data_IF_044735170435
#
_entry.id   IF_044735170435
#
_cell.length_a   1.000
_cell.length_b   1.000
_cell.length_c   1.000
_cell.angle_alpha   90.00
_cell.angle_beta   90.00
_cell.angle_gamma   90.00
#
_symmetry.space_group_name_H-M   'P 1'
#
loop_
_entity.id
_entity.type
_entity.pdbx_description
1 polymer ?
#
# COMPACT_ATOMS: atom_id res chain seq x y z
N UNK A 1 9.12 -6.81 7.81
CA UNK A 1 9.83 -6.03 6.59
C UNK A 1 9.41 -4.76 6.13
N UNK A 2 10.22 -4.53 5.46
CA UNK A 2 9.44 -2.74 4.89
C UNK A 2 8.35 -3.20 3.89
N UNK A 3 7.24 -3.21 4.74
CA UNK A 3 6.10 -3.36 3.98
C UNK A 3 4.71 -2.85 4.41
N UNK A 4 3.88 -2.12 3.80
CA UNK A 4 2.51 -1.75 3.98
C UNK A 4 1.47 -2.66 3.41
N UNK A 5 0.56 -3.10 4.22
CA UNK A 5 -0.87 -3.70 3.87
C UNK A 5 -2.07 -2.59 3.69
N UNK A 6 -2.79 -2.77 2.85
CA UNK A 6 -4.08 -1.64 3.41
C UNK A 6 -5.32 -2.98 2.64
N UNK A 7 -6.14 -2.37 3.75
CA UNK A 7 -7.48 -3.15 2.87
C UNK A 7 -8.58 -2.02 2.71
N UNK A 8 -9.12 -2.38 1.76
CA UNK A 8 -9.98 -1.03 1.60
C UNK A 8 -11.48 -2.23 0.88
N UNK A 9 -12.46 -1.55 1.85
CA UNK A 9 -13.88 -2.19 1.73
C UNK A 9 -14.72 -1.67 0.26
N UNK A 10 -14.75 -2.63 -0.63
CA UNK A 10 -15.62 -2.43 -1.36
C UNK A 10 -17.20 -2.76 -1.18
N UNK A 11 -17.94 -2.11 -1.38
CA UNK A 11 -19.57 -2.36 -0.83
C UNK A 11 -20.01 -3.29 -1.85
N UNK A 12 -19.89 -1.49 -2.96
CA UNK A 12 -20.50 -1.73 -4.13
C UNK A 12 -20.87 -3.52 -4.80
N UNK A 13 -19.18 -3.75 -4.94
CA UNK A 13 -18.83 -4.66 -5.68
C UNK A 13 -19.23 -6.15 -4.64
N UNK A 14 -19.41 -5.87 -3.33
CA UNK A 14 -18.88 -6.79 -2.02
C UNK A 14 -17.74 -7.37 -2.22
N UNK A 15 -16.76 -6.96 -2.07
CA UNK A 15 -15.41 -7.41 -1.81
C UNK A 15 -14.69 -6.55 -0.84
N UNK A 16 -13.45 -7.40 -0.56
CA UNK A 16 -12.54 -6.53 0.14
C UNK A 16 -11.34 -6.64 -1.09
N UNK A 17 -10.60 -5.30 -0.89
CA UNK A 17 -8.98 -5.50 -2.13
C UNK A 17 -8.14 -5.38 -1.27
N UNK A 18 -7.09 -5.93 -1.06
CA UNK A 18 -6.42 -5.76 0.06
C UNK A 18 -4.88 -5.36 -1.07
N UNK A 19 -4.11 -4.37 -0.66
CA UNK A 19 -3.14 -3.88 -1.43
C UNK A 19 -1.82 -3.96 -0.24
N UNK A 20 -0.62 -4.70 -1.09
CA UNK A 20 0.62 -5.08 -0.47
C UNK A 20 1.80 -4.17 -1.32
N UNK A 21 2.44 -3.57 -0.56
CA UNK A 21 3.62 -2.39 -1.05
C UNK A 21 4.79 -3.15 -0.14
N UNK A 22 6.04 -3.31 -0.76
CA UNK A 22 6.81 -3.58 0.27
C UNK A 22 8.28 -2.80 -0.51
N UNK A 23 9.15 -2.54 0.57
CA UNK A 23 10.10 -2.03 -0.07
C UNK A 23 11.42 -2.76 0.09
N UNK A 24 12.56 -3.16 -1.63
CA UNK A 24 13.85 -4.12 -1.50
C UNK A 24 14.74 -3.42 -1.64
N UNK A 25 15.47 -2.63 -0.53
CA UNK A 25 16.41 -2.04 -0.61
C UNK A 25 17.26 -2.71 0.79
N UNK A 26 18.15 -3.68 1.06
CA UNK A 26 19.08 -4.44 1.74
C UNK A 26 19.79 -3.43 2.39
N UNK A 27 20.72 -2.48 1.75
CA UNK A 27 21.61 -2.05 2.38
C UNK A 27 21.71 -0.70 2.79
N UNK A 28 20.61 0.00 2.49
CA UNK A 28 19.93 1.31 2.84
C UNK A 28 19.15 1.22 3.77
N UNK A 29 18.75 2.46 4.44
CA UNK A 29 17.76 3.19 5.41
C UNK A 29 16.38 2.85 4.42
N UNK A 30 15.19 2.30 4.78
CA UNK A 30 13.62 2.47 4.43
C UNK A 30 12.84 2.74 4.69
N UNK A 31 12.61 3.90 6.01
CA UNK A 31 12.00 4.83 6.53
C UNK A 31 11.85 5.65 5.36
N UNK A 32 11.83 6.19 4.69
CA UNK A 32 12.16 7.57 3.58
C UNK A 32 11.45 6.62 2.29
N UNK A 33 11.56 5.55 2.25
CA UNK A 33 11.17 4.51 0.73
C UNK A 33 9.55 4.06 1.29
N UNK A 34 9.47 4.02 2.90
CA UNK A 34 8.60 3.37 3.48
C UNK A 34 7.22 4.98 3.63
N UNK A 35 7.57 5.86 3.76
CA UNK A 35 6.83 7.23 3.75
C UNK A 35 6.42 7.37 1.79
N UNK A 36 7.20 7.46 1.31
CA UNK A 36 6.77 7.43 0.04
C UNK A 36 5.59 6.33 -0.23
N UNK A 37 6.13 4.62 -0.03
CA UNK A 37 5.15 3.97 -0.26
C UNK A 37 4.08 4.30 0.28
N UNK A 38 3.89 4.88 1.51
CA UNK A 38 2.64 4.86 1.87
C UNK A 38 1.73 5.97 1.65
N UNK A 39 2.56 7.17 1.06
CA UNK A 39 2.19 8.01 -0.12
C UNK A 39 1.80 7.92 -1.62
N UNK A 40 1.74 6.92 -1.62
CA UNK A 40 1.47 5.71 -3.19
C UNK A 40 -0.11 5.58 -2.67
N UNK A 41 0.78 4.44 -1.52
CA UNK A 41 -0.68 3.78 -1.53
C UNK A 41 -2.13 4.63 -0.95
N UNK A 42 -2.09 5.46 -0.77
CA UNK A 42 -3.02 6.37 0.06
C UNK A 42 -3.76 7.24 -1.35
N UNK A 43 -2.93 7.20 -2.63
CA UNK A 43 -3.47 7.97 -3.30
C UNK A 43 -4.66 6.92 -4.28
N UNK A 44 -4.72 5.50 -3.86
CA UNK A 44 -5.52 4.59 -4.70
C UNK A 44 -6.79 4.68 -4.77
N UNK A 45 -7.34 5.11 -5.85
CA UNK A 45 -8.79 5.26 -6.18
C UNK A 45 -9.47 3.99 -6.48
N UNK A 46 -10.13 3.26 -6.38
CA UNK A 46 -11.14 2.61 -6.29
C UNK A 46 -12.19 3.06 -7.33
N UNK A 47 -12.39 2.93 -8.98
CA UNK A 47 -13.58 3.14 -9.67
C UNK A 47 -14.69 2.00 -9.77
N UNK A 48 -15.85 2.64 -9.80
CA UNK A 48 -17.41 1.83 -9.99
C UNK A 48 -17.41 0.59 -10.82
#
# INVERSE_FOLDING_TARGET
>A
GPFLNYALLDKKNNRIIVVEGSVYAPSIAKRDYLFELEALLKTLVVNE
#
